data_IF_939640206375
#
_entry.id   IF_939640206375
#
_cell.length_a   1.000
_cell.length_b   1.000
_cell.length_c   1.000
_cell.angle_alpha   90.00
_cell.angle_beta   90.00
_cell.angle_gamma   90.00
#
_symmetry.space_group_name_H-M   'P 1'
#
loop_
_entity.id
_entity.type
_entity.pdbx_description
1 polymer ?
#
# COMPACT_ATOMS: atom_id res chain seq x y z
N UNK A 1 -39.78 23.80 -38.04
CA UNK A 1 -38.42 23.47 -38.22
C UNK A 1 -37.39 23.51 -37.39
N UNK A 2 -37.36 24.42 -36.44
CA UNK A 2 -36.11 24.43 -35.28
C UNK A 2 -35.78 23.30 -34.95
N UNK A 3 -36.61 22.48 -34.72
CA UNK A 3 -36.25 21.29 -33.67
C UNK A 3 -35.38 20.54 -34.44
N UNK A 4 -35.33 20.13 -36.00
CA UNK A 4 -34.74 19.68 -36.62
C UNK A 4 -32.92 19.94 -36.53
N UNK A 5 -33.00 21.11 -36.71
CA UNK A 5 -31.96 21.72 -36.58
C UNK A 5 -30.93 21.94 -35.40
N UNK A 6 -31.68 21.68 -34.34
CA UNK A 6 -31.21 21.42 -32.45
C UNK A 6 -30.45 19.90 -32.70
N UNK A 7 -31.47 19.04 -33.23
CA UNK A 7 -30.60 17.38 -33.09
C UNK A 7 -29.58 17.19 -33.84
N UNK A 8 -29.41 17.81 -35.23
CA UNK A 8 -28.72 17.79 -35.99
C UNK A 8 -27.49 18.61 -35.34
N UNK A 9 -26.81 19.54 -34.14
CA UNK A 9 -26.17 20.33 -33.43
C UNK A 9 -25.87 19.46 -31.95
N UNK A 10 -27.02 18.58 -31.51
CA UNK A 10 -26.51 18.03 -30.39
C UNK A 10 -26.16 16.36 -30.56
N UNK A 11 -26.41 16.06 -31.83
CA UNK A 11 -25.83 14.78 -31.89
C UNK A 11 -24.66 14.54 -31.88
N UNK A 12 -23.60 15.37 -33.04
CA UNK A 12 -22.16 14.95 -32.50
C UNK A 12 -21.80 15.34 -31.37
N UNK A 13 -22.49 16.78 -30.73
CA UNK A 13 -21.65 16.94 -29.02
C UNK A 13 -22.53 15.80 -28.48
N UNK A 14 -22.83 14.97 -28.28
CA UNK A 14 -23.23 13.78 -27.63
C UNK A 14 -22.19 12.72 -27.66
N UNK A 15 -21.93 12.47 -29.29
CA UNK A 15 -20.97 11.43 -30.17
C UNK A 15 -19.72 11.67 -29.03
N UNK A 16 -19.60 13.28 -29.26
CA UNK A 16 -17.68 13.50 -29.38
C UNK A 16 -17.70 13.44 -27.49
N UNK A 17 -18.75 13.62 -26.58
CA UNK A 17 -18.82 13.16 -25.01
C UNK A 17 -18.76 11.69 -24.79
N UNK A 18 -19.40 10.68 -25.50
CA UNK A 18 -19.44 9.61 -25.37
C UNK A 18 -18.03 8.71 -25.63
N UNK A 19 -17.23 9.48 -27.17
CA UNK A 19 -15.93 8.87 -27.12
C UNK A 19 -14.80 9.23 -26.08
N UNK A 20 -15.42 10.71 -25.65
CA UNK A 20 -14.40 11.14 -24.41
C UNK A 20 -14.27 9.81 -23.41
N UNK A 21 -15.87 9.76 -22.59
CA UNK A 21 -16.02 8.85 -21.48
C UNK A 21 -15.31 7.61 -21.93
N UNK A 22 -15.43 7.01 -23.10
CA UNK A 22 -15.35 5.68 -23.39
C UNK A 22 -13.51 5.95 -23.72
N UNK A 23 -13.15 6.73 -23.87
CA UNK A 23 -10.89 6.72 -24.03
C UNK A 23 -11.16 6.53 -22.71
N UNK A 24 -11.37 7.53 -21.22
CA UNK A 24 -11.21 7.71 -20.34
C UNK A 24 -11.74 6.19 -19.63
N UNK A 25 -12.60 6.12 -19.61
CA UNK A 25 -12.53 4.26 -19.09
C UNK A 25 -12.07 3.24 -19.62
N UNK A 26 -11.51 3.21 -20.73
CA UNK A 26 -10.38 2.01 -21.54
C UNK A 26 -8.66 2.38 -20.94
N UNK A 27 -8.52 4.18 -20.44
CA UNK A 27 -7.25 3.94 -19.90
C UNK A 27 -7.73 4.06 -18.39
N UNK A 28 -8.34 3.88 -17.81
CA UNK A 28 -8.40 3.74 -16.13
C UNK A 28 -8.38 2.11 -16.26
N UNK A 29 -9.21 1.65 -17.17
CA UNK A 29 -9.12 0.12 -16.99
C UNK A 29 -7.72 -0.34 -17.22
N UNK A 30 -6.74 -0.06 -18.31
CA UNK A 30 -5.43 -0.23 -18.61
C UNK A 30 -4.30 -0.08 -17.38
N UNK A 31 -4.99 1.20 -16.76
CA UNK A 31 -4.21 1.32 -15.22
C UNK A 31 -4.45 0.44 -14.35
N UNK A 32 -5.60 -0.13 -14.29
CA UNK A 32 -5.91 -1.06 -12.98
C UNK A 32 -5.95 -2.52 -13.11
N UNK A 33 -5.55 -2.83 -14.50
CA UNK A 33 -4.83 -3.78 -14.92
C UNK A 33 -3.41 -3.90 -14.88
N UNK A 34 -2.75 -2.88 -15.08
CA UNK A 34 -1.00 -2.49 -14.43
C UNK A 34 -0.99 -2.69 -13.36
N UNK A 35 -1.68 -1.77 -12.43
CA UNK A 35 -1.24 -2.07 -10.71
C UNK A 35 -1.86 -3.18 -10.39
N UNK A 36 -2.83 -4.00 -10.64
CA UNK A 36 -3.35 -5.45 -10.37
C UNK A 36 -1.80 -6.58 -10.60
N UNK A 37 -1.63 -6.88 -11.61
CA UNK A 37 -0.41 -6.93 -12.28
C UNK A 37 0.80 -7.15 -11.00
N UNK A 38 1.14 -5.41 -11.12
CA UNK A 38 2.37 -5.48 -9.90
C UNK A 38 2.02 -5.85 -8.69
N UNK A 39 0.62 -5.66 -8.00
CA UNK A 39 0.76 -6.25 -6.71
C UNK A 39 0.59 -7.58 -6.63
N UNK A 40 0.26 -8.18 -7.70
CA UNK A 40 0.34 -10.21 -7.64
C UNK A 40 1.93 -10.47 -7.95
N UNK A 41 2.57 -9.63 -8.47
CA UNK A 41 3.84 -10.01 -8.32
C UNK A 41 4.76 -9.74 -7.08
N UNK A 42 4.42 -8.40 -6.42
CA UNK A 42 4.88 -8.35 -5.43
C UNK A 42 4.28 -9.34 -4.10
N UNK A 43 3.33 -9.78 -4.53
CA UNK A 43 3.12 -10.70 -3.84
C UNK A 43 3.36 -12.44 -3.70
N UNK A 44 3.90 -12.61 -5.01
CA UNK A 44 4.41 -13.66 -5.21
C UNK A 44 5.76 -13.57 -4.43
N UNK A 45 6.72 -12.33 -4.88
CA UNK A 45 8.11 -12.57 -4.61
C UNK A 45 8.08 -12.33 -2.65
N UNK A 46 7.04 -11.78 -2.18
CA UNK A 46 7.03 -12.09 -0.57
C UNK A 46 6.74 -13.32 -0.07
N UNK A 47 5.89 -14.15 -0.92
CA UNK A 47 5.81 -15.35 -0.56
C UNK A 47 7.08 -16.18 -0.92
N UNK A 48 7.53 -15.94 -1.92
CA UNK A 48 8.90 -16.52 -2.12
C UNK A 48 10.05 -16.37 -1.08
N UNK A 49 10.33 -15.01 -0.58
CA UNK A 49 10.89 -14.41 0.34
C UNK A 49 10.84 -15.46 1.74
N UNK A 50 9.17 -15.12 2.30
CA UNK A 50 8.90 -15.62 3.47
C UNK A 50 9.15 -17.59 3.14
N UNK A 51 9.22 -18.14 2.19
CA UNK A 51 9.13 -20.20 2.07
C UNK A 51 10.79 -19.68 2.33
N UNK A 52 11.42 -18.82 1.68
CA UNK A 52 13.16 -19.13 1.85
C UNK A 52 13.95 -19.20 3.28
N UNK A 53 13.36 -18.08 3.81
CA UNK A 53 13.73 -17.62 5.56
C UNK A 53 12.87 -18.51 6.34
N UNK A 54 11.75 -19.13 5.73
CA UNK A 54 11.02 -20.62 7.36
C UNK A 54 12.17 -21.77 6.63
N UNK A 55 12.33 -21.99 5.71
CA UNK A 55 12.95 -23.56 4.62
C UNK A 55 14.60 -23.62 4.85
N UNK A 56 15.16 -21.95 5.33
CA UNK A 56 16.64 -21.68 4.64
C UNK A 56 17.02 -21.79 3.44
N UNK A 57 16.35 -21.71 2.54
CA UNK A 57 16.17 -21.65 1.14
C UNK A 57 16.83 -20.65 0.50
N UNK A 58 17.65 -20.58 -0.57
CA UNK A 58 18.49 -19.51 -1.04
C UNK A 58 17.73 -18.95 -2.54
N UNK A 59 16.88 -17.30 -2.23
CA UNK A 59 16.19 -16.84 -2.45
C UNK A 59 16.46 -16.65 -4.83
N UNK A 60 17.78 -16.41 -4.34
CA UNK A 60 17.76 -16.48 -5.69
C UNK A 60 17.84 -17.83 -6.72
N UNK A 61 17.63 -19.00 -6.04
CA UNK A 61 18.07 -19.80 -7.00
C UNK A 61 15.84 -20.70 -7.45
N UNK A 62 15.16 -20.12 -6.20
CA UNK A 62 13.63 -19.67 -6.27
C UNK A 62 13.05 -19.25 -7.31
N UNK A 63 13.62 -17.93 -6.88
CA UNK A 63 13.27 -16.51 -8.20
C UNK A 63 13.61 -17.13 -9.49
N UNK A 64 14.87 -17.84 -9.53
CA UNK A 64 14.92 -17.93 -10.87
C UNK A 64 14.03 -19.71 -11.63
N UNK A 65 13.50 -20.40 -10.75
CA UNK A 65 12.67 -21.40 -11.08
C UNK A 65 10.83 -21.12 -11.15
N UNK A 66 10.65 -20.29 -10.24
CA UNK A 66 9.47 -19.58 -10.30
C UNK A 66 8.44 -18.49 -10.85
N UNK A 67 9.55 -18.12 -11.40
CA UNK A 67 9.14 -16.38 -11.83
C UNK A 67 9.90 -16.34 -13.62
N UNK A 68 8.97 -15.52 -14.16
CA UNK A 68 9.11 -15.55 -15.41
C UNK A 68 9.53 -14.35 -15.91
N UNK A 69 10.38 -13.91 -16.93
CA UNK A 69 11.39 -12.74 -17.45
C UNK A 69 10.82 -11.23 -17.42
N UNK A 70 9.17 -11.34 -17.17
CA UNK A 70 8.98 -9.89 -16.90
C UNK A 70 8.66 -9.95 -15.44
N UNK A 71 8.24 -10.48 -14.72
CA UNK A 71 8.34 -10.53 -13.92
C UNK A 71 9.72 -10.22 -12.83
N UNK A 72 10.69 -10.99 -13.02
CA UNK A 72 12.24 -10.83 -13.07
C UNK A 72 12.49 -9.22 -12.62
N UNK A 73 11.97 -8.79 -14.09
CA UNK A 73 12.31 -7.34 -14.25
C UNK A 73 12.24 -6.16 -13.28
N UNK A 74 10.73 -6.67 -13.18
CA UNK A 74 9.96 -6.03 -11.82
C UNK A 74 10.59 -5.77 -10.85
N UNK A 75 11.00 -6.89 -10.40
CA UNK A 75 12.15 -7.03 -9.06
C UNK A 75 13.27 -6.21 -9.11
N UNK A 76 13.19 -4.52 -9.28
CA UNK A 76 14.29 -3.91 -8.96
C UNK A 76 14.87 -4.27 -7.91
N UNK A 77 16.51 -4.52 -7.79
CA UNK A 77 17.26 -5.04 -7.16
C UNK A 77 16.93 -4.11 -5.33
N UNK A 78 15.89 -4.36 -4.98
CA UNK A 78 15.30 -4.57 -3.26
C UNK A 78 16.71 -5.20 -2.60
N UNK A 79 18.00 -4.89 -2.38
CA UNK A 79 18.92 -4.96 -1.93
C UNK A 79 18.75 -3.63 -1.49
N UNK A 80 17.34 -3.71 -0.70
CA UNK A 80 16.82 -3.59 0.78
C UNK A 80 16.31 -5.20 1.21
N UNK A 81 17.42 -5.29 2.31
CA UNK A 81 16.93 -6.14 3.36
C UNK A 81 15.46 -5.27 3.34
N UNK A 82 14.03 -6.25 3.33
CA UNK A 82 13.12 -5.83 4.10
C UNK A 82 13.28 -6.15 5.78
N UNK A 83 13.62 -4.78 6.30
CA UNK A 83 13.82 -4.06 7.62
C UNK A 83 12.81 -4.43 8.25
N UNK A 84 12.58 -5.44 8.22
CA UNK A 84 11.61 -6.14 9.13
C UNK A 84 11.88 -5.83 10.67
N UNK A 85 13.35 -5.01 10.68
CA UNK A 85 13.79 -4.64 12.46
C UNK A 85 13.51 -3.13 12.37
N UNK A 86 12.46 -2.62 11.91
CA UNK A 86 12.00 -0.81 11.91
C UNK A 86 10.74 -0.70 12.00
N UNK A 87 9.79 -1.60 12.00
CA UNK A 87 8.48 -1.20 13.08
C UNK A 87 8.89 -1.66 14.35
N UNK A 88 8.85 -0.74 15.29
CA UNK A 88 9.22 -0.74 16.68
C UNK A 88 7.63 -0.87 16.69
N UNK A 89 8.04 -2.21 17.40
CA UNK A 89 6.54 -2.91 18.01
C UNK A 89 6.05 -1.73 19.56
N UNK A 90 5.47 -1.36 18.97
CA UNK A 90 4.74 0.10 20.03
C UNK A 90 4.62 -1.17 21.96
N UNK A 91 5.28 -0.78 22.76
CA UNK A 91 5.19 -1.19 23.72
C UNK A 91 3.81 -0.94 24.89
N UNK A 92 3.30 -1.69 25.54
CA UNK A 92 2.32 -1.17 26.39
C UNK A 92 2.45 -0.72 27.66
N UNK A 93 1.64 0.24 28.44
CA UNK A 93 1.26 0.74 29.60
C UNK A 93 0.02 0.63 29.86
N UNK A 94 0.01 0.52 31.80
CA UNK A 94 -1.13 0.27 32.15
C UNK A 94 -1.52 1.91 33.38
N UNK A 95 -2.25 2.66 33.04
CA UNK A 95 -2.53 3.66 34.33
C UNK A 95 -3.73 4.01 34.45
N UNK A 96 -4.23 3.84 35.33
CA UNK A 96 -5.36 3.85 36.25
C UNK A 96 -6.20 3.42 35.34
N UNK A 97 -6.50 1.74 35.34
CA UNK A 97 -6.80 1.02 34.97
C UNK A 97 -7.06 0.83 32.93
N UNK A 98 -6.55 2.25 32.31
CA UNK A 98 -6.18 2.12 30.93
C UNK A 98 -5.10 1.51 30.41
N UNK A 99 -5.15 1.02 29.06
CA UNK A 99 -4.36 0.92 28.42
C UNK A 99 -3.83 1.83 27.35
N UNK A 100 -2.64 1.83 27.30
CA UNK A 100 -2.32 2.85 26.09
C UNK A 100 -1.22 2.29 25.33
N UNK A 101 -0.92 2.45 24.36
CA UNK A 101 0.27 1.96 23.34
C UNK A 101 1.55 2.95 23.23
N UNK A 102 2.96 2.83 23.43
CA UNK A 102 3.65 4.02 23.27
C UNK A 102 5.19 3.23 22.75
N UNK A 103 5.75 4.54 21.74
CA UNK A 103 6.88 4.47 21.27
C UNK A 103 8.12 4.29 22.57
N UNK A 104 8.65 3.31 22.66
CA UNK A 104 9.96 2.87 23.32
C UNK A 104 10.75 3.64 23.42
N UNK A 105 11.41 4.99 23.15
CA UNK A 105 11.98 5.99 22.89
C UNK A 105 12.23 6.94 23.53
N UNK A 106 13.12 7.93 23.43
CA UNK A 106 12.87 9.58 24.40
C UNK A 106 12.30 10.39 23.08
N UNK A 107 11.01 10.78 23.74
CA UNK A 107 10.24 11.57 22.92
C UNK A 107 9.36 10.55 22.16
N UNK A 108 9.30 9.60 22.93
CA UNK A 108 8.00 8.62 21.52
C UNK A 108 6.85 9.07 22.06
N UNK A 109 5.75 8.89 21.26
CA UNK A 109 4.16 9.47 21.34
C UNK A 109 3.60 8.19 21.60
N UNK A 110 2.46 8.23 22.52
CA UNK A 110 1.93 7.97 23.58
C UNK A 110 0.57 7.67 22.73
N UNK A 111 -0.25 6.47 22.48
CA UNK A 111 -1.25 6.47 21.72
C UNK A 111 -2.67 6.04 22.72
N UNK A 112 -3.76 6.32 22.97
CA UNK A 112 -4.95 5.84 23.41
C UNK A 112 -5.53 4.41 22.58
N UNK A 113 -5.16 3.52 23.35
CA UNK A 113 -5.57 1.56 22.77
C UNK A 113 -6.92 1.88 22.22
N UNK A 114 -8.18 2.25 22.27
CA UNK A 114 -9.30 2.01 22.03
C UNK A 114 -9.44 3.42 20.60
N UNK A 115 -8.88 4.37 20.69
CA UNK A 115 -9.05 5.37 19.44
C UNK A 115 -7.85 5.70 18.66
N UNK A 116 -7.01 5.09 18.94
CA UNK A 116 -5.16 5.01 18.29
C UNK A 116 -4.65 6.97 17.93
N UNK A 117 -5.58 7.75 18.79
CA UNK A 117 -4.97 9.36 19.15
C UNK A 117 -3.95 9.52 20.04
N UNK A 118 -3.16 9.97 19.60
CA UNK A 118 -1.66 10.75 20.52
C UNK A 118 -2.48 11.47 21.48
N UNK A 119 -2.07 10.60 22.44
CA UNK A 119 -2.52 11.60 24.01
C UNK A 119 -1.53 12.11 24.47
N UNK A 120 -0.09 12.37 24.75
CA UNK A 120 0.97 12.18 25.40
C UNK A 120 2.76 12.22 24.75
N UNK A 121 3.05 12.31 25.34
CA UNK A 121 4.93 11.71 24.89
C UNK A 121 5.74 11.25 26.24
N UNK A 122 6.41 9.96 25.65
CA UNK A 122 7.35 9.20 26.76
C UNK A 122 8.55 10.17 27.10
N UNK A 123 9.17 10.07 28.29
CA UNK A 123 9.96 11.63 28.20
C UNK A 123 10.87 10.74 29.58
N UNK A 124 12.18 10.64 29.96
CA UNK A 124 12.56 10.11 30.87
C UNK A 124 12.71 9.29 31.26
N UNK A 125 11.84 7.84 30.75
CA UNK A 125 11.09 6.90 31.41
C UNK A 125 9.92 6.93 31.61
N UNK A 126 9.21 7.90 31.50
CA UNK A 126 7.73 8.43 32.00
C UNK A 126 7.40 8.68 31.02
N UNK A 127 5.58 8.27 31.16
CA UNK A 127 4.80 8.96 30.22
C UNK A 127 4.02 10.40 30.68
N UNK A 128 3.81 11.26 29.98
CA UNK A 128 3.21 12.53 30.34
C UNK A 128 2.49 12.96 29.08
N UNK A 129 1.09 12.82 29.57
CA UNK A 129 -0.03 13.22 28.96
C UNK A 129 -0.49 14.83 28.45
N UNK A 130 -0.81 14.91 27.65
CA UNK A 130 -1.63 16.15 27.74
C UNK A 130 -2.52 16.44 28.47
#
# INVERSE_FOLDING_TARGET
MKTSEYLKEMYPKINSLLGEIDNEVKESIKKIKKDNNMMLIDEKINFLRIICEGEGLIFNELKNKYLNEKEKKCIKEQVNTIDVSNENLLDIIEINDKTYFYENKENGIIYDRDTNNPVGVFINNKPIFD
#
